data_IF_764023538036
#
_entry.id   IF_764023538036
#
_cell.length_a   1.000
_cell.length_b   1.000
_cell.length_c   1.000
_cell.angle_alpha   90.00
_cell.angle_beta   90.00
_cell.angle_gamma   90.00
#
_symmetry.space_group_name_H-M   'P 1'
#
loop_
_entity.id
_entity.type
_entity.pdbx_description
1 polymer ?
#
# COMPACT_ATOMS: atom_id res chain seq x y z
N UNK A 1 -7.86 -28.89 -22.15
CA UNK A 1 -7.37 -28.70 -20.48
C UNK A 1 -7.22 -26.94 -21.06
N UNK A 2 -7.66 -26.04 -20.17
CA UNK A 2 -7.76 -24.61 -20.05
C UNK A 2 -6.54 -24.49 -19.24
N UNK A 3 -5.52 -24.00 -20.03
CA UNK A 3 -4.33 -23.46 -18.89
C UNK A 3 -4.99 -21.54 -18.70
N UNK A 4 -5.37 -21.89 -17.68
CA UNK A 4 -5.92 -20.68 -16.88
C UNK A 4 -4.61 -19.66 -16.69
N UNK A 5 -4.65 -18.69 -17.46
CA UNK A 5 -3.11 -17.69 -17.22
C UNK A 5 -3.15 -17.11 -15.96
N UNK A 6 -3.25 -18.30 -14.77
CA UNK A 6 -2.77 -17.77 -13.48
C UNK A 6 -1.46 -17.00 -13.22
N UNK A 7 -1.85 -15.78 -12.67
CA UNK A 7 -0.44 -15.16 -12.48
C UNK A 7 0.21 -15.19 -11.35
N UNK A 8 1.08 -14.87 -11.34
CA UNK A 8 2.83 -15.62 -10.72
C UNK A 8 3.39 -14.43 -10.49
N UNK A 9 4.64 -14.36 -9.41
CA UNK A 9 5.11 -13.84 -8.77
C UNK A 9 6.85 -13.23 -10.48
N UNK A 10 6.59 -14.81 -10.89
CA UNK A 10 7.50 -15.12 -12.14
C UNK A 10 7.32 -14.41 -13.34
N UNK A 11 5.60 -14.63 -13.57
CA UNK A 11 5.04 -14.03 -14.92
C UNK A 11 5.09 -12.50 -14.54
N UNK A 12 5.13 -12.14 -13.44
CA UNK A 12 5.35 -10.32 -13.07
C UNK A 12 6.86 -9.93 -13.54
N UNK A 13 7.29 -10.74 -12.90
CA UNK A 13 8.94 -10.49 -13.38
C UNK A 13 9.37 -10.42 -14.65
N UNK A 14 8.88 -11.32 -15.71
CA UNK A 14 9.07 -11.74 -16.93
C UNK A 14 8.46 -10.51 -17.24
N UNK A 15 7.38 -9.41 -17.47
CA UNK A 15 6.56 -8.62 -17.82
C UNK A 15 7.56 -7.13 -17.44
N UNK A 16 8.30 -7.06 -16.09
CA UNK A 16 9.12 -6.19 -15.76
C UNK A 16 9.96 -6.14 -16.64
N UNK A 17 11.09 -7.58 -16.80
CA UNK A 17 12.34 -7.34 -17.57
C UNK A 17 11.75 -6.90 -19.27
N UNK A 18 10.25 -7.48 -19.67
CA UNK A 18 9.99 -6.65 -21.22
C UNK A 18 9.93 -5.60 -21.01
N UNK A 19 9.25 -4.88 -20.22
CA UNK A 19 8.76 -3.33 -20.40
C UNK A 19 9.92 -2.93 -20.03
N UNK A 20 11.02 -2.88 -19.18
CA UNK A 20 12.51 -2.18 -19.20
C UNK A 20 12.89 -2.11 -20.31
N UNK A 21 13.26 -3.35 -21.22
CA UNK A 21 13.48 -3.52 -22.31
C UNK A 21 13.12 -2.03 -23.21
N UNK A 22 10.97 -2.54 -23.60
CA UNK A 22 11.48 -1.85 -24.87
C UNK A 22 10.74 -0.31 -24.10
N UNK A 23 10.68 0.08 -23.19
CA UNK A 23 10.20 1.52 -22.53
C UNK A 23 11.58 2.28 -21.56
N UNK A 24 11.48 3.36 -22.36
CA UNK A 24 12.71 3.85 -21.97
C UNK A 24 12.96 4.57 -20.42
N UNK A 25 11.30 5.36 -20.71
CA UNK A 25 11.33 6.01 -19.33
C UNK A 25 11.30 5.03 -17.95
N UNK A 26 10.64 4.39 -18.13
CA UNK A 26 10.37 3.33 -16.76
C UNK A 26 12.07 2.77 -16.95
N UNK A 27 12.54 2.40 -17.96
CA UNK A 27 14.00 1.75 -17.75
C UNK A 27 14.73 2.66 -16.67
N UNK A 28 15.11 4.28 -16.92
CA UNK A 28 15.35 5.68 -16.52
C UNK A 28 15.04 5.41 -15.05
N UNK A 29 13.65 5.61 -14.77
CA UNK A 29 13.31 5.73 -13.47
C UNK A 29 13.96 4.15 -12.60
N UNK A 30 13.80 3.18 -13.12
CA UNK A 30 14.23 1.96 -12.41
C UNK A 30 15.74 2.29 -12.37
N UNK A 31 16.52 2.29 -13.06
CA UNK A 31 17.98 2.84 -12.72
C UNK A 31 18.30 3.63 -11.73
N UNK A 32 17.22 5.09 -11.80
CA UNK A 32 17.57 5.97 -10.85
C UNK A 32 17.42 5.31 -9.89
N UNK A 33 16.63 3.96 -9.24
CA UNK A 33 16.69 3.27 -7.75
C UNK A 33 18.15 2.91 -7.13
N UNK A 34 19.06 2.62 -8.04
CA UNK A 34 20.85 2.73 -7.81
C UNK A 34 21.09 4.25 -7.12
N UNK A 35 20.94 5.13 -6.69
CA UNK A 35 20.90 6.30 -6.42
C UNK A 35 20.47 7.22 -5.35
N UNK A 36 19.34 6.39 -4.83
CA UNK A 36 18.40 6.89 -3.76
C UNK A 36 19.07 6.47 -2.68
N UNK A 37 19.19 8.08 -1.51
CA UNK A 37 19.87 8.00 -0.49
C UNK A 37 18.82 7.11 0.33
N UNK A 38 19.12 6.63 1.90
CA UNK A 38 18.45 5.66 2.28
C UNK A 38 18.80 6.46 3.91
N UNK A 39 18.08 7.08 4.78
CA UNK A 39 18.50 7.15 6.37
C UNK A 39 17.73 6.53 7.12
N UNK A 40 18.07 6.11 7.96
CA UNK A 40 17.16 5.26 8.73
C UNK A 40 16.91 5.77 10.22
N UNK A 41 15.80 6.37 10.93
CA UNK A 41 15.84 6.66 12.03
C UNK A 41 15.37 5.84 13.08
N UNK A 42 15.65 5.34 14.16
CA UNK A 42 15.35 4.48 15.18
C UNK A 42 14.77 5.02 16.21
N UNK A 43 13.46 4.25 16.63
CA UNK A 43 12.89 4.17 17.87
C UNK A 43 13.13 3.77 18.51
N UNK A 44 14.10 2.91 19.12
CA UNK A 44 14.12 1.81 19.68
C UNK A 44 13.66 0.00 18.76
N UNK A 45 12.64 -0.48 19.27
CA UNK A 45 12.00 -1.64 18.85
C UNK A 45 11.89 -1.17 17.14
N UNK A 46 11.70 -0.05 17.08
CA UNK A 46 11.36 -0.31 15.39
C UNK A 46 12.05 1.06 14.56
N UNK A 47 12.32 0.72 13.32
CA UNK A 47 12.47 1.91 12.70
C UNK A 47 11.77 2.23 11.53
N UNK A 48 12.18 3.74 10.79
CA UNK A 48 11.71 4.25 9.81
C UNK A 48 12.37 4.42 8.78
N UNK A 49 12.60 3.80 7.32
CA UNK A 49 13.40 4.10 6.64
C UNK A 49 13.40 5.32 5.94
N UNK A 50 13.82 6.58 5.47
CA UNK A 50 13.53 7.44 4.70
C UNK A 50 14.69 7.60 3.54
N UNK A 51 13.77 6.97 2.43
CA UNK A 51 14.82 6.97 1.28
C UNK A 51 13.87 8.55 0.66
N UNK A 52 15.28 9.22 -0.40
CA UNK A 52 15.16 10.22 -0.98
C UNK A 52 15.26 9.48 -2.75
N UNK A 53 14.15 10.07 -3.37
CA UNK A 53 13.51 9.71 -4.67
C UNK A 53 13.12 10.60 -5.10
N UNK A 54 14.42 11.54 -5.94
CA UNK A 54 13.81 12.63 -6.72
C UNK A 54 12.85 12.41 -8.23
N UNK A 55 13.39 10.97 -8.29
CA UNK A 55 12.62 11.02 -9.72
C UNK A 55 10.75 10.83 -9.80
N UNK A 56 10.52 10.44 -8.45
CA UNK A 56 9.27 10.49 -7.97
C UNK A 56 8.20 12.08 -8.23
N UNK A 57 9.24 13.07 -8.33
CA UNK A 57 8.60 14.30 -8.10
C UNK A 57 7.07 13.93 -8.77
N UNK A 58 7.60 14.16 -10.25
CA UNK A 58 6.01 14.02 -11.10
C UNK A 58 4.79 12.92 -10.16
N UNK A 59 5.23 11.29 -9.79
CA UNK A 59 3.92 10.69 -9.27
C UNK A 59 3.95 11.41 -8.28
N UNK A 60 4.35 11.75 -6.89
CA UNK A 60 4.05 11.87 -6.06
C UNK A 60 3.56 14.16 -5.57
N UNK A 61 3.73 14.60 -6.76
CA UNK A 61 3.48 15.70 -6.87
C UNK A 61 2.22 15.97 -7.92
N UNK A 62 1.32 14.54 -8.05
CA UNK A 62 0.25 14.48 -8.93
C UNK A 62 -1.20 15.07 -8.08
N UNK A 63 -1.71 16.31 -8.43
CA UNK A 63 -2.68 16.36 -7.81
C UNK A 63 -4.10 15.24 -7.32
N UNK A 64 -4.82 15.30 -6.52
CA UNK A 64 -5.97 14.27 -6.44
C UNK A 64 -6.81 15.02 -6.10
N UNK A 65 -7.10 16.22 -5.89
CA UNK A 65 -8.37 16.95 -5.75
C UNK A 65 -9.49 16.57 -6.94
N UNK A 66 -10.68 16.35 -6.58
CA UNK A 66 -11.89 16.24 -7.97
C UNK A 66 -11.56 17.27 -8.86
N UNK A 67 -11.83 18.56 -8.50
CA UNK A 67 -11.26 19.44 -9.71
C UNK A 67 -9.92 19.29 -11.08
N UNK A 68 -8.92 18.94 -10.38
CA UNK A 68 -7.82 17.84 -11.04
C UNK A 68 -7.84 17.20 -11.60
N UNK A 69 -8.78 16.23 -10.77
CA UNK A 69 -9.00 14.47 -11.58
C UNK A 69 -10.34 14.76 -12.79
N UNK A 70 -11.10 15.76 -12.29
CA UNK A 70 -12.31 15.38 -13.45
C UNK A 70 -11.49 15.70 -14.82
N UNK A 71 -10.58 17.01 -15.14
CA UNK A 71 -9.40 17.85 -15.62
C UNK A 71 -8.46 16.68 -16.61
N UNK A 72 -8.18 15.69 -16.00
CA UNK A 72 -7.51 14.81 -16.65
C UNK A 72 -7.59 13.61 -16.93
N UNK A 73 -7.45 13.13 -18.21
CA UNK A 73 -7.55 11.65 -18.45
C UNK A 73 -7.16 10.47 -17.52
N UNK A 74 -7.66 9.70 -16.83
CA UNK A 74 -7.32 8.31 -16.38
C UNK A 74 -6.13 7.98 -16.64
N UNK A 75 -4.66 7.70 -16.50
CA UNK A 75 -3.82 7.37 -16.54
C UNK A 75 -3.15 5.86 -16.21
N UNK A 76 -4.39 5.13 -15.79
CA UNK A 76 -4.90 3.81 -15.39
C UNK A 76 -5.59 3.49 -16.02
N UNK A 77 -6.47 3.79 -17.20
CA UNK A 77 -7.67 3.72 -18.22
C UNK A 77 -6.84 3.20 -19.09
N UNK A 78 -7.27 1.55 -19.81
CA UNK A 78 -6.49 1.31 -21.28
C UNK A 78 -5.89 2.35 -22.29
N UNK A 79 -6.85 3.18 -22.44
CA UNK A 79 -6.97 4.37 -23.62
C UNK A 79 -6.31 5.30 -23.36
N UNK A 80 -5.33 5.72 -21.96
CA UNK A 80 -4.91 6.67 -21.60
C UNK A 80 -3.43 6.13 -21.11
N UNK A 81 -3.20 4.48 -21.13
CA UNK A 81 -1.63 4.03 -20.76
C UNK A 81 -0.68 4.36 -22.14
N UNK A 82 0.51 4.96 -21.20
CA UNK A 82 2.03 4.47 -22.36
C UNK A 82 1.21 3.56 -23.57
N UNK A 83 1.59 3.85 -24.92
CA UNK A 83 1.26 2.44 -25.48
C UNK A 83 2.30 1.44 -25.56
N UNK A 84 3.63 1.48 -24.68
CA UNK A 84 5.16 0.74 -24.37
C UNK A 84 4.34 0.03 -23.37
N UNK A 85 3.63 0.65 -22.39
CA UNK A 85 3.43 -0.86 -20.86
C UNK A 85 2.61 -1.22 -21.27
N UNK A 86 2.55 -2.79 -21.77
CA UNK A 86 2.89 -4.46 -21.27
C UNK A 86 1.51 -4.52 -19.98
N UNK A 87 0.83 -5.57 -20.10
CA UNK A 87 0.13 -5.91 -19.14
C UNK A 87 -0.45 -7.24 -19.30
N UNK A 88 -0.48 -8.12 -17.99
CA UNK A 88 -0.74 -8.94 -17.87
C UNK A 88 -2.40 -9.10 -17.38
N UNK A 89 -3.44 -10.08 -17.79
CA UNK A 89 -4.82 -10.47 -17.17
C UNK A 89 -4.56 -11.13 -15.75
N UNK A 90 -5.53 -10.82 -14.94
CA UNK A 90 -5.79 -11.30 -13.78
C UNK A 90 -6.87 -11.60 -13.03
N UNK A 91 -7.14 -12.34 -12.29
CA UNK A 91 -8.70 -12.65 -11.78
C UNK A 91 -9.77 -12.70 -12.65
N UNK A 92 -10.07 -13.63 -14.10
CA UNK A 92 -10.46 -13.84 -14.95
C UNK A 92 -10.98 -12.57 -15.79
N UNK A 93 -9.98 -11.96 -16.17
CA UNK A 93 -9.56 -10.74 -16.91
C UNK A 93 -9.99 -9.44 -16.22
N UNK A 94 -10.64 -9.34 -14.63
CA UNK A 94 -10.90 -8.58 -14.39
C UNK A 94 -10.24 -7.54 -13.77
N UNK A 95 -8.76 -7.79 -13.58
CA UNK A 95 -7.37 -7.06 -13.48
C UNK A 95 -6.71 -7.05 -14.27
N UNK A 96 -5.50 -5.84 -14.34
CA UNK A 96 -4.13 -6.23 -14.91
C UNK A 96 -3.47 -5.52 -14.07
N UNK A 97 -2.55 -6.55 -14.52
CA UNK A 97 -1.37 -6.21 -13.71
C UNK A 97 0.17 -5.61 -14.39
N UNK A 98 0.42 -4.32 -13.90
CA UNK A 98 1.30 -3.52 -14.97
C UNK A 98 2.60 -2.74 -14.13
N UNK A 99 3.37 -2.99 -15.36
CA UNK A 99 4.77 -2.37 -14.30
C UNK A 99 4.68 -0.69 -14.06
N UNK A 100 4.89 -0.32 -12.54
CA UNK A 100 4.68 1.13 -12.07
C UNK A 100 6.08 1.58 -12.87
N UNK A 101 5.78 2.76 -13.34
CA UNK A 101 7.13 3.34 -14.60
C UNK A 101 7.67 4.67 -13.14
N UNK A 102 7.13 4.69 -12.09
CA UNK A 102 7.76 5.62 -10.96
C UNK A 102 8.14 4.84 -9.45
N UNK A 103 8.89 4.20 -9.95
CA UNK A 103 9.73 2.82 -8.57
C UNK A 103 9.70 3.70 -7.37
N UNK A 104 9.53 2.76 -6.07
CA UNK A 104 10.06 2.78 -5.00
C UNK A 104 10.68 1.47 -4.43
N UNK A 105 10.39 0.39 -4.99
CA UNK A 105 10.94 -0.62 -5.04
C UNK A 105 11.24 -1.54 -6.20
N UNK A 106 12.18 -2.32 -5.99
CA UNK A 106 13.06 -3.14 -7.54
C UNK A 106 12.47 -3.72 -8.03
N UNK A 107 10.74 -4.22 -7.44
CA UNK A 107 10.01 -4.56 -8.29
C UNK A 107 8.49 -4.27 -7.68
N UNK A 108 7.85 -3.15 -8.49
CA UNK A 108 6.95 -2.75 -8.32
C UNK A 108 5.79 -2.63 -9.61
N UNK A 109 4.41 -2.65 -9.36
CA UNK A 109 3.32 -3.45 -10.00
C UNK A 109 2.79 -2.55 -9.40
N UNK A 110 1.67 -1.85 -10.10
CA UNK A 110 0.34 -1.73 -10.05
C UNK A 110 -0.75 -2.74 -10.61
N UNK A 111 -1.66 -3.04 -9.84
CA UNK A 111 -2.45 -3.83 -10.64
C UNK A 111 -4.09 -3.45 -10.63
N UNK A 112 -4.71 -2.85 -11.87
CA UNK A 112 -5.62 -1.94 -11.76
C UNK A 112 -7.34 -2.78 -12.25
N UNK A 113 -8.06 -2.27 -11.68
CA UNK A 113 -9.39 -3.02 -12.24
C UNK A 113 -9.87 -2.20 -13.61
N UNK A 114 -9.85 -3.50 -14.67
CA UNK A 114 -10.13 -2.93 -16.01
C UNK A 114 -10.99 -2.10 -16.25
N UNK A 115 -12.19 -1.94 -15.82
CA UNK A 115 -13.21 -1.03 -15.25
C UNK A 115 -13.49 0.28 -14.49
N UNK A 116 -13.03 1.33 -14.81
CA UNK A 116 -12.89 2.58 -14.01
C UNK A 116 -13.78 2.21 -13.43
N UNK A 117 -13.52 2.25 -11.88
CA UNK A 117 -14.39 2.40 -10.76
C UNK A 117 -13.86 3.43 -9.44
N UNK A 118 -14.40 3.88 -9.06
CA UNK A 118 -13.35 4.57 -7.49
C UNK A 118 -12.34 3.40 -6.86
N UNK A 119 -11.71 4.01 -6.15
CA UNK A 119 -10.76 2.91 -5.05
C UNK A 119 -11.65 3.10 -4.20
N UNK A 120 -12.04 2.01 -3.90
CA UNK A 120 -12.95 0.81 -2.38
C UNK A 120 -12.25 -0.19 -2.52
N UNK A 121 -12.17 -0.74 -1.36
CA UNK A 121 -11.89 -2.88 -0.83
C UNK A 121 -13.28 -2.95 -0.83
N UNK A 122 -14.08 -2.60 -0.44
CA UNK A 122 -15.27 -2.71 -0.67
C UNK A 122 -16.03 -4.09 -1.55
N UNK A 123 -17.12 -4.64 -1.29
CA UNK A 123 -17.14 -5.22 -2.33
C UNK A 123 -17.37 -6.01 -3.42
N UNK A 124 -16.66 -7.29 -2.05
CA UNK A 124 -15.47 -8.53 -2.66
C UNK A 124 -14.14 -8.36 -2.97
N UNK A 125 -14.00 -6.75 -3.06
CA UNK A 125 -12.06 -6.50 -3.47
C UNK A 125 -11.41 -6.93 -2.41
N UNK A 126 -11.90 -7.57 -1.40
CA UNK A 126 -11.03 -7.70 -0.07
C UNK A 126 -10.54 -9.31 -0.30
N UNK A 127 -11.55 -10.56 -0.88
CA UNK A 127 -11.29 -11.32 -0.92
C UNK A 127 -10.28 -11.01 -2.68
N UNK A 128 -10.33 -10.30 -3.91
CA UNK A 128 -9.64 -10.45 -5.30
C UNK A 128 -8.17 -9.57 -4.02
N UNK A 129 -7.77 -9.33 -3.51
CA UNK A 129 -6.67 -8.67 -2.89
C UNK A 129 -5.97 -9.78 -1.85
N UNK A 130 -6.94 -10.85 -1.44
CA UNK A 130 -6.13 -11.79 -0.81
C UNK A 130 -5.33 -12.55 -1.97
N UNK A 131 -6.46 -13.23 -3.28
CA UNK A 131 -6.09 -14.27 -3.89
C UNK A 131 -4.70 -13.53 -4.67
N UNK A 132 -4.67 -12.22 -5.09
CA UNK A 132 -3.39 -11.82 -5.51
C UNK A 132 -2.39 -11.96 -4.68
N UNK A 133 -2.46 -11.75 -3.29
CA UNK A 133 -1.61 -11.73 -2.26
C UNK A 133 -0.68 -13.31 -2.66
N UNK A 134 -1.65 -14.15 -2.55
CA UNK A 134 -1.80 -15.68 -3.29
C UNK A 134 -0.68 -16.42 -4.27
N UNK A 135 -1.15 -15.50 -5.38
CA UNK A 135 -1.12 -15.73 -6.73
C UNK A 135 0.31 -15.40 -6.79
N UNK A 136 0.36 -14.13 -6.03
CA UNK A 136 2.10 -13.68 -5.92
C UNK A 136 2.70 -13.73 -5.08
N UNK A 137 2.75 -14.37 -4.18
CA UNK A 137 3.83 -15.23 -3.09
C UNK A 137 5.49 -14.83 -3.46
N UNK A 138 5.77 -14.01 -2.69
CA UNK A 138 7.05 -13.69 -2.72
C UNK A 138 7.31 -12.02 -2.73
N UNK A 139 5.84 -11.62 -2.83
CA UNK A 139 5.80 -10.10 -2.88
C UNK A 139 4.76 -9.97 -1.91
N UNK A 140 4.68 -8.31 -1.84
CA UNK A 140 3.91 -7.38 -0.43
C UNK A 140 2.95 -7.03 -1.47
N UNK A 141 1.78 -7.23 -1.04
CA UNK A 141 0.71 -6.78 -1.47
C UNK A 141 0.61 -5.40 -1.16
N UNK A 142 -0.22 -4.07 -1.51
CA UNK A 142 -0.45 -3.00 -0.67
C UNK A 142 -1.82 -2.27 -1.41
N UNK A 143 -2.37 -1.76 -0.62
CA UNK A 143 -3.83 -0.88 -0.98
C UNK A 143 -3.60 0.54 -0.33
N UNK A 144 -4.31 1.12 -1.12
CA UNK A 144 -4.13 2.73 -0.29
C UNK A 144 -5.70 3.05 -0.88
N UNK A 145 -6.41 3.61 0.81
CA UNK A 145 -7.96 3.66 0.58
C UNK A 145 -7.93 5.23 0.10
N UNK A 146 -8.87 5.09 -0.35
CA UNK A 146 -8.94 6.63 -1.81
C UNK A 146 -8.71 7.95 -1.09
N UNK A 147 -8.75 8.23 0.20
CA UNK A 147 -8.07 9.23 0.93
C UNK A 147 -7.00 9.00 1.68
N UNK A 148 -6.08 7.99 1.41
CA UNK A 148 -4.67 7.82 2.62
C UNK A 148 -3.70 7.39 1.43
N UNK A 149 -3.15 7.95 0.38
CA UNK A 149 -1.97 8.12 -0.17
C UNK A 149 -2.24 7.40 -1.63
N UNK A 150 -3.56 7.35 -1.82
CA UNK A 150 -3.71 7.15 -3.56
C UNK A 150 -3.33 7.92 -4.45
N UNK A 151 -2.94 7.57 -5.77
CA UNK A 151 -2.76 8.61 -6.41
C UNK A 151 -3.74 8.67 -7.14
N UNK A 152 -5.01 8.07 -8.08
CA UNK A 152 -5.80 7.67 -8.31
C UNK A 152 -7.00 7.36 -7.71
N UNK A 153 -7.47 8.45 -6.93
CA UNK A 153 -8.61 7.65 -5.78
C UNK A 153 -10.26 7.59 -6.95
N UNK A 154 -10.34 7.79 -8.36
CA UNK A 154 -11.09 7.79 -9.06
C UNK A 154 -11.18 6.33 -10.01
N UNK A 155 -9.68 5.42 -9.64
CA UNK A 155 -9.86 3.98 -10.41
C UNK A 155 -8.88 3.04 -9.63
N UNK A 156 -9.51 2.28 -9.07
CA UNK A 156 -9.32 1.15 -8.65
C UNK A 156 -7.96 0.47 -9.14
N UNK A 157 -7.20 0.16 -7.82
CA UNK A 157 -5.66 -0.36 -8.17
C UNK A 157 -5.39 -0.88 -6.79
N UNK A 158 -4.36 -1.68 -7.11
CA UNK A 158 -3.58 -2.39 -5.92
C UNK A 158 -2.15 -2.01 -6.47
N UNK A 159 -1.25 -2.40 -5.43
CA UNK A 159 0.23 -2.82 -5.93
C UNK A 159 0.72 -3.55 -5.53
N UNK A 160 2.10 -4.14 -6.03
CA UNK A 160 2.64 -5.33 -5.36
C UNK A 160 4.05 -5.02 -5.57
N UNK A 161 4.87 -5.59 -4.67
CA UNK A 161 6.12 -4.70 -4.15
C UNK A 161 7.29 -5.53 -3.70
N UNK A 162 8.29 -5.69 -3.85
CA UNK A 162 9.62 -6.48 -3.05
C UNK A 162 9.18 -6.60 -1.72
N UNK A 163 9.21 -7.57 -1.39
CA UNK A 163 9.24 -8.31 -0.05
C UNK A 163 10.40 -7.91 0.83
N UNK A 164 10.47 -6.96 1.91
CA UNK A 164 11.47 -7.26 2.49
C UNK A 164 12.21 -6.05 2.63
N UNK A 165 11.96 -5.11 1.97
CA UNK A 165 12.15 -3.22 1.65
C UNK A 165 11.22 -2.52 2.68
N UNK A 166 10.19 -2.81 3.53
CA UNK A 166 9.93 -2.06 4.38
C UNK A 166 9.98 -2.70 5.65
N UNK A 167 10.64 -2.17 6.47
CA UNK A 167 10.51 -2.09 7.78
C UNK A 167 9.57 -3.05 8.51
N UNK A 168 8.68 -2.57 8.19
CA UNK A 168 6.97 -3.25 8.74
C UNK A 168 7.13 -4.87 8.44
N UNK A 169 7.31 -5.39 7.33
CA UNK A 169 7.53 -6.99 6.81
C UNK A 169 8.68 -7.78 8.33
N UNK A 170 9.34 -7.17 9.01
CA UNK A 170 9.87 -7.97 9.82
C UNK A 170 9.31 -7.75 11.24
N UNK A 171 9.11 -6.07 11.46
CA UNK A 171 8.62 -5.55 12.80
C UNK A 171 7.32 -6.30 12.93
N UNK A 172 6.73 -7.09 11.89
CA UNK A 172 4.70 -7.65 12.44
C UNK A 172 5.19 -8.65 13.45
N UNK A 173 6.60 -9.05 13.39
CA UNK A 173 6.83 -10.70 13.94
C UNK A 173 7.71 -10.25 15.30
N UNK A 174 8.27 -9.26 15.59
CA UNK A 174 9.57 -9.08 16.02
C UNK A 174 8.59 -7.78 17.13
N UNK A 175 7.69 -7.15 17.20
CA UNK A 175 6.94 -6.13 17.91
C UNK A 175 6.09 -7.30 18.48
N UNK A 176 5.90 -6.07 19.81
CA UNK A 176 4.82 -6.69 21.17
C UNK A 176 3.20 -6.91 20.43
N UNK A 177 2.39 -7.88 20.26
CA UNK A 177 1.23 -8.31 19.70
C UNK A 177 0.35 -8.94 20.87
N UNK A 178 -0.77 -7.98 21.09
CA UNK A 178 -1.78 -7.96 21.83
C UNK A 178 -2.89 -8.58 20.92
N UNK A 179 -3.04 -10.43 21.69
CA UNK A 179 -4.06 -10.87 20.45
C UNK A 179 -5.43 -10.51 21.07
N UNK A 180 -6.09 -9.99 19.76
CA UNK A 180 -8.00 -9.53 20.36
C UNK A 180 -8.78 -10.34 20.27
N UNK A 181 -8.41 -11.43 18.89
CA UNK A 181 -8.98 -12.49 18.47
C UNK A 181 -8.46 -13.61 18.02
N UNK A 182 -8.84 -14.67 18.62
CA UNK A 182 -8.51 -15.95 17.75
C UNK A 182 -9.49 -16.95 18.26
N UNK A 183 -9.47 -17.38 16.45
CA UNK A 183 -10.28 -18.56 15.83
C UNK A 183 -9.69 -20.24 15.80
N UNK A 184 -10.09 -20.79 15.27
CA UNK A 184 -8.90 -22.39 14.69
C UNK A 184 -8.28 -21.91 13.68
N UNK A 185 -8.96 -21.09 12.70
CA UNK A 185 -8.48 -20.99 10.97
C UNK A 185 -7.17 -19.32 11.27
N UNK A 186 -7.57 -18.63 12.67
CA UNK A 186 -7.11 -16.78 12.05
C UNK A 186 -7.20 -16.31 13.38
N UNK A 187 -6.20 -15.61 13.58
CA UNK A 187 -6.73 -14.42 14.68
C UNK A 187 -5.70 -12.70 14.26
N UNK A 188 -6.73 -12.36 14.94
CA UNK A 188 -6.49 -10.34 15.05
C UNK A 188 -5.48 -9.98 16.04
N UNK A 189 -4.23 -9.55 15.99
CA UNK A 189 -3.62 -8.93 16.79
C UNK A 189 -3.71 -7.75 17.00
N UNK A 190 -3.06 -6.70 17.90
CA UNK A 190 -2.62 -5.55 17.74
C UNK A 190 -1.10 -5.29 17.95
N UNK A 191 -0.87 -3.94 17.18
CA UNK A 191 0.78 -3.87 17.87
C UNK A 191 0.31 -2.15 18.22
N UNK A 192 1.31 -1.69 19.04
CA UNK A 192 0.94 -0.20 19.64
C UNK A 192 2.41 0.26 19.86
N UNK A 193 2.72 1.46 20.00
CA UNK A 193 3.98 1.79 20.10
C UNK A 193 4.98 2.03 19.57
N UNK A 194 4.35 2.20 18.17
CA UNK A 194 5.49 1.49 16.65
C UNK A 194 5.37 3.18 15.84
N UNK A 195 4.37 4.10 16.49
CA UNK A 195 4.19 5.48 16.09
C UNK A 195 2.93 5.28 14.93
N UNK A 196 2.72 4.12 14.63
CA UNK A 196 1.40 3.51 13.43
C UNK A 196 0.79 2.39 14.24
N UNK A 197 -0.33 2.62 14.90
CA UNK A 197 -0.64 1.32 15.70
C UNK A 197 -1.34 0.25 14.29
N UNK A 198 -0.84 -0.94 14.34
CA UNK A 198 -1.28 -1.91 13.45
C UNK A 198 -2.38 -3.13 13.90
N UNK A 199 -3.20 -3.19 12.86
CA UNK A 199 -4.32 -4.54 13.53
C UNK A 199 -3.42 -5.44 12.74
N UNK A 200 -3.01 -7.36 12.60
CA UNK A 200 -2.07 -7.55 12.30
C UNK A 200 -3.62 -8.80 12.48
N UNK A 201 -4.09 -9.40 11.07
CA UNK A 201 -4.85 -10.47 10.81
C UNK A 201 -3.74 -11.91 10.15
N UNK A 202 -3.83 -12.22 10.58
CA UNK A 202 -3.03 -13.79 10.36
C UNK A 202 -3.77 -15.27 10.14
N UNK A 203 -4.43 -15.67 9.15
CA UNK A 203 -4.89 -16.46 8.67
C UNK A 203 -4.45 -17.58 7.66
N UNK A 204 -5.20 -18.86 8.00
CA UNK A 204 -5.04 -20.23 7.17
C UNK A 204 -5.72 -20.41 5.38
N UNK A 205 -7.18 -19.87 5.86
CA UNK A 205 -7.95 -19.28 4.84
C UNK A 205 -8.39 -18.10 4.63
N UNK A 206 -8.76 -17.78 3.28
CA UNK A 206 -8.91 -16.37 2.84
C UNK A 206 -10.47 -16.12 3.33
N UNK A 207 -11.25 -16.95 3.63
CA UNK A 207 -12.45 -16.65 4.16
C UNK A 207 -12.31 -16.00 5.66
N UNK A 208 -11.38 -16.61 6.55
CA UNK A 208 -10.97 -16.57 7.87
C UNK A 208 -10.35 -15.29 7.72
N UNK A 209 -9.38 -14.59 6.45
CA UNK A 209 -8.88 -13.19 6.24
C UNK A 209 -10.14 -12.34 6.44
N UNK A 210 -10.78 -12.43 5.33
CA UNK A 210 -11.90 -11.78 4.78
C UNK A 210 -12.87 -11.55 5.97
N UNK A 211 -12.98 -12.48 6.63
CA UNK A 211 -14.21 -12.55 7.86
C UNK A 211 -13.55 -11.20 9.22
N UNK A 212 -12.35 -11.70 9.49
CA UNK A 212 -12.00 -10.97 10.57
C UNK A 212 -11.16 -9.48 9.93
N UNK A 213 -10.99 -8.82 8.78
CA UNK A 213 -10.86 -8.16 8.13
C UNK A 213 -11.97 -7.37 8.14
N UNK A 214 -13.49 -8.03 7.97
CA UNK A 214 -14.81 -7.11 8.07
C UNK A 214 -14.90 -6.85 8.83
N UNK A 215 -14.53 -7.19 10.23
CA UNK A 215 -15.13 -7.07 11.63
C UNK A 215 -13.93 -5.98 11.91
N UNK A 216 -12.55 -6.02 11.54
CA UNK A 216 -12.00 -4.36 11.43
C UNK A 216 -12.65 -3.75 11.03
N UNK A 217 -12.82 -3.27 9.64
CA UNK A 217 -13.62 -2.12 8.92
C UNK A 217 -14.65 -1.56 9.68
N UNK A 218 -16.07 -2.86 10.43
CA UNK A 218 -16.83 -2.22 11.10
C UNK A 218 -16.82 -1.34 12.56
N UNK A 219 -15.22 -1.80 12.75
CA UNK A 219 -14.86 -0.94 14.02
C UNK A 219 -14.48 0.10 13.74
N UNK A 220 -13.64 0.14 13.04
CA UNK A 220 -13.17 1.55 12.41
C UNK A 220 -13.72 2.55 12.19
N UNK A 221 -13.37 4.15 12.79
CA UNK A 221 -14.42 5.03 12.35
C UNK A 221 -14.55 5.69 10.95
N UNK A 222 -15.44 6.14 10.74
CA UNK A 222 -15.84 6.77 9.01
C UNK A 222 -16.08 7.72 8.87
N UNK A 223 -15.93 8.50 7.99
CA UNK A 223 -16.07 9.85 7.97
C UNK A 223 -17.64 10.19 7.51
N UNK A 224 -18.17 9.15 6.76
CA UNK A 224 -19.64 9.06 6.03
C UNK A 224 -20.29 7.73 6.52
N UNK A 225 -21.18 7.68 6.21
CA UNK A 225 -21.70 6.00 6.05
C UNK A 225 -21.26 5.28 4.78
N UNK A 226 -21.09 6.30 3.71
CA UNK A 226 -21.33 5.72 2.39
C UNK A 226 -19.47 5.44 2.17
N UNK A 227 -18.76 5.89 2.88
CA UNK A 227 -16.83 5.75 3.00
C UNK A 227 -16.74 4.14 3.20
N UNK A 228 -15.53 3.78 3.22
CA UNK A 228 -14.68 3.26 3.39
C UNK A 228 -14.12 4.09 4.70
N UNK A 229 -13.90 3.05 5.93
CA UNK A 229 -13.00 3.79 6.96
C UNK A 229 -11.30 3.72 6.54
N UNK A 230 -10.88 4.96 6.75
CA UNK A 230 -9.72 5.69 6.16
C UNK A 230 -8.23 4.46 6.70
N UNK A 231 -8.02 3.75 6.18
CA UNK A 231 -6.47 2.83 6.20
C UNK A 231 -5.61 2.70 4.88
N UNK A 232 -4.85 2.09 5.28
CA UNK A 232 -3.54 1.23 4.41
C UNK A 232 -3.73 -0.37 4.52
N UNK A 233 -3.52 -0.83 3.51
CA UNK A 233 -3.46 -2.36 3.46
C UNK A 233 -1.92 -3.05 3.05
N UNK A 234 -1.25 -4.11 3.97
CA UNK A 234 -0.54 -4.43 3.14
C UNK A 234 -0.99 -6.08 3.60
N UNK A 235 -0.93 -7.12 2.05
CA UNK A 235 -0.90 -8.47 2.38
C UNK A 235 0.25 -9.27 2.09
N UNK A 236 0.28 -9.97 2.65
CA UNK A 236 1.58 -11.24 2.08
C UNK A 236 1.15 -12.81 2.41
N UNK A 237 1.02 -13.45 1.27
CA UNK A 237 1.23 -15.01 1.86
C UNK A 237 2.47 -16.01 1.63
N UNK A 238 2.47 -16.43 2.85
CA UNK A 238 3.50 -17.43 2.81
C UNK A 238 3.09 -19.09 3.46
N UNK A 239 4.09 -19.70 3.62
CA UNK A 239 3.72 -21.38 3.44
C UNK A 239 2.39 -21.39 4.33
N UNK A 240 1.52 -21.21 3.49
CA UNK A 240 0.02 -21.40 3.69
C UNK A 240 -0.51 -20.54 4.66
N UNK A 241 -0.06 -19.27 5.24
CA UNK A 241 -0.75 -17.96 5.52
C UNK A 241 -0.90 -16.58 5.22
N UNK A 242 -2.05 -16.05 5.44
CA UNK A 242 -1.73 -14.57 5.05
C UNK A 242 -1.33 -13.95 5.85
N UNK A 243 -0.52 -13.06 5.87
CA UNK A 243 -0.72 -12.04 6.66
C UNK A 243 -1.02 -10.87 6.25
N UNK A 244 -2.22 -10.37 6.67
CA UNK A 244 -3.16 -8.79 6.67
C UNK A 244 -2.50 -7.88 7.47
N UNK A 245 -1.95 -6.73 7.22
CA UNK A 245 -1.70 -5.63 8.30
C UNK A 245 -2.58 -4.45 7.49
N UNK A 246 -3.55 -4.18 8.54
CA UNK A 246 -4.46 -3.30 8.48
C UNK A 246 -4.21 -1.88 9.49
N UNK A 247 -3.49 -0.81 8.65
CA UNK A 247 -2.69 0.56 9.04
C UNK A 247 -3.96 1.59 9.22
N UNK A 248 -4.74 2.01 10.45
CA UNK A 248 -5.59 2.75 10.40
C UNK A 248 -5.37 3.89 10.22
N UNK A 249 -6.06 5.30 9.50
CA UNK A 249 -5.77 6.38 9.52
C UNK A 249 -6.72 7.63 10.03
N UNK A 250 -5.85 8.68 9.68
CA UNK A 250 -7.47 9.89 10.43
C UNK A 250 -7.16 10.72 9.62
N UNK A 251 -6.34 11.08 8.59
CA UNK A 251 -5.80 12.62 7.49
C UNK A 251 -5.11 11.64 6.61
N UNK A 252 -5.33 12.10 5.17
CA UNK A 252 -4.71 12.34 3.82
C UNK A 252 -3.56 12.54 3.96
N UNK A 253 -3.66 13.89 4.31
CA UNK A 253 -1.85 14.78 4.47
C UNK A 253 -1.96 14.77 5.92
N UNK A 254 -0.48 14.79 6.62
CA UNK A 254 -0.39 15.44 8.06
C UNK A 254 -0.53 17.00 8.20
N UNK A 255 -0.32 17.85 7.30
CA UNK A 255 -0.51 19.66 7.36
C UNK A 255 -1.66 19.83 5.75
N UNK A 256 -1.57 21.02 5.62
CA UNK A 256 -2.18 21.45 4.33
C UNK A 256 -0.74 22.04 3.20
N UNK A 257 -1.36 21.94 1.92
CA UNK A 257 -0.42 21.98 1.04
C UNK A 257 0.58 23.57 0.74
N UNK A 258 2.03 23.17 1.45
CA UNK A 258 2.77 24.15 1.54
C UNK A 258 3.31 24.36 2.79
N UNK A 259 2.35 24.14 3.94
CA UNK A 259 3.04 23.63 4.94
C UNK A 259 3.63 22.41 5.27
N UNK A 260 4.88 22.67 6.48
CA UNK A 260 5.51 21.15 6.41
C UNK A 260 6.46 20.83 5.50
N UNK A 261 6.89 19.06 5.15
CA UNK A 261 7.04 18.86 4.04
C UNK A 261 6.41 18.32 3.06
N UNK A 262 6.94 18.44 1.83
CA UNK A 262 5.88 17.43 1.08
C UNK A 262 5.61 16.46 0.96
N UNK A 263 4.55 15.75 2.23
CA UNK A 263 3.91 14.33 1.75
C UNK A 263 2.78 13.74 1.94
N UNK A 264 2.50 12.81 1.57
CA UNK A 264 1.29 12.26 2.01
C UNK A 264 1.04 10.74 1.47
N UNK A 265 1.29 10.38 3.07
CA UNK A 265 1.99 9.11 3.10
C UNK A 265 0.88 7.62 2.74
N UNK A 266 1.32 6.52 2.73
CA UNK A 266 1.19 5.74 1.70
C UNK A 266 1.45 4.36 2.34
N UNK A 267 0.65 3.58 1.89
CA UNK A 267 1.53 1.68 2.60
C UNK A 267 2.89 1.75 2.45
N UNK A 268 3.37 2.16 2.23
CA UNK A 268 5.04 1.77 2.06
C UNK A 268 5.45 2.95 2.89
N UNK A 269 4.97 4.34 3.10
CA UNK A 269 5.50 5.10 4.47
C UNK A 269 4.93 4.38 5.70
N UNK A 270 3.49 3.88 5.81
CA UNK A 270 2.88 3.27 6.65
C UNK A 270 3.81 2.00 7.11
N UNK A 271 4.07 1.26 5.96
CA UNK A 271 5.23 0.06 6.27
C UNK A 271 6.61 0.63 6.91
N UNK A 272 7.04 1.99 7.06
CA UNK A 272 8.32 2.21 7.25
C UNK A 272 9.46 2.61 6.55
N UNK A 273 8.63 2.34 5.42
CA UNK A 273 9.31 2.89 4.13
C UNK A 273 9.06 4.75 3.60
N UNK A 274 9.58 5.48 4.56
CA UNK A 274 8.76 6.98 3.85
C UNK A 274 9.94 7.66 2.96
N UNK A 275 8.79 8.09 2.08
CA UNK A 275 9.34 8.73 0.64
C UNK A 275 9.23 9.63 0.95
N UNK A 276 10.53 10.61 0.23
CA UNK A 276 10.80 12.23 0.36
C UNK A 276 11.09 12.36 -1.31
N UNK A 277 10.52 13.25 -1.65
CA UNK A 277 11.18 13.53 -3.07
C UNK A 277 11.45 14.82 -3.11
N UNK A 278 11.69 15.73 -2.10
CA UNK A 278 12.71 17.17 -2.23
C UNK A 278 13.86 17.13 -1.46
N UNK A 279 14.88 17.08 -1.87
CA UNK A 279 16.35 17.68 -0.78
C UNK A 279 15.92 18.27 0.69
N UNK A 280 15.59 19.58 0.35
CA UNK A 280 15.00 19.91 1.57
C UNK A 280 14.36 19.64 2.31
N UNK A 281 13.02 17.94 1.96
CA UNK A 281 12.75 17.80 3.01
C UNK A 281 12.80 16.66 3.41
N UNK A 282 13.95 15.98 2.38
CA UNK A 282 14.54 14.91 3.28
C UNK A 282 15.64 15.25 4.74
N UNK A 283 16.03 16.36 4.38
CA UNK A 283 17.16 16.58 5.58
C UNK A 283 16.63 17.13 6.71
N UNK A 284 14.80 17.92 6.31
CA UNK A 284 14.12 17.74 7.36
C UNK A 284 13.66 16.74 8.04
N UNK A 285 13.63 15.72 7.49
CA UNK A 285 13.04 14.81 8.11
C UNK A 285 13.45 13.75 8.85
N UNK A 286 13.68 14.14 10.11
CA UNK A 286 14.03 13.30 11.52
C UNK A 286 13.49 13.30 12.64
N UNK A 287 13.43 12.69 13.36
CA UNK A 287 12.48 11.68 14.13
C UNK A 287 11.25 12.62 14.82
N UNK A 288 11.88 13.89 15.07
CA UNK A 288 10.49 14.87 15.72
C UNK A 288 9.96 15.13 14.24
N UNK A 289 10.06 15.17 13.43
CA UNK A 289 9.09 15.42 11.65
C UNK A 289 8.46 14.21 11.84
N UNK A 290 9.17 12.76 11.61
CA UNK A 290 8.20 11.92 11.44
C UNK A 290 7.57 11.55 12.97
N UNK A 291 7.52 12.00 14.16
CA UNK A 291 6.80 11.64 14.94
C UNK A 291 5.57 12.60 14.84
N UNK A 292 5.42 14.20 14.34
CA UNK A 292 4.90 14.82 13.76
C UNK A 292 3.59 14.27 12.49
N UNK A 293 4.03 14.05 11.88
CA UNK A 293 3.30 13.10 10.35
C UNK A 293 2.39 12.08 10.84
N UNK A 294 3.26 10.78 11.82
CA UNK A 294 2.21 9.97 11.90
C UNK A 294 1.27 10.55 13.10
N UNK A 295 1.64 11.26 13.89
CA UNK A 295 0.72 11.70 15.19
C UNK A 295 -0.50 12.42 14.19
N UNK A 296 -0.17 12.99 12.87
CA UNK A 296 -1.04 13.54 12.34
C UNK A 296 -2.14 12.90 11.88
N UNK A 297 -1.16 11.99 11.13
CA UNK A 297 -2.42 11.38 10.12
C UNK A 297 -2.69 9.65 10.57
N UNK A 298 -2.27 9.34 11.63
CA UNK A 298 -2.83 8.08 12.33
C UNK A 298 -3.68 8.40 13.84
N UNK A 299 -4.58 7.18 13.90
CA UNK A 299 -5.31 7.51 15.31
C UNK A 299 -4.85 7.21 16.20
N UNK A 300 -4.42 7.53 17.88
CA UNK A 300 -3.98 7.29 18.81
C UNK A 300 -4.07 5.76 19.30
N UNK A 301 -2.98 5.50 20.12
CA UNK A 301 -3.10 4.24 20.86
C UNK A 301 -4.25 4.00 21.20
N UNK A 302 -4.87 4.79 22.11
CA UNK A 302 -5.58 5.05 23.25
C UNK A 302 -7.01 5.15 22.09
N UNK A 303 -7.27 5.63 21.23
CA UNK A 303 -8.52 5.51 20.42
C UNK A 303 -8.23 3.60 19.45
N UNK A 304 -7.18 3.05 19.25
CA UNK A 304 -7.13 1.83 18.34
C UNK A 304 -7.54 0.69 20.05
N UNK A 305 -7.56 1.19 20.95
CA UNK A 305 -7.66 0.92 22.38
C UNK A 305 -8.93 0.49 22.52
N UNK A 306 -9.71 1.28 22.22
CA UNK A 306 -10.97 1.68 22.17
C UNK A 306 -12.38 1.11 21.74
N UNK A 307 -11.21 0.27 20.30
CA UNK A 307 -12.21 -0.40 19.23
C UNK A 307 -12.51 -1.54 19.94
N UNK A 308 -13.56 -2.25 19.57
CA UNK A 308 -14.54 -3.60 19.70
C UNK A 308 -14.59 -4.17 18.74
N UNK A 309 -14.24 -5.62 18.56
CA UNK A 309 -14.38 -5.92 17.83
C UNK A 309 -15.62 -6.97 18.02
N UNK A 310 -16.16 -7.41 17.47
CA UNK A 310 -17.48 -8.83 17.59
C UNK A 310 -16.81 -9.99 17.79
N UNK A 311 -17.18 -10.35 18.41
CA UNK A 311 -16.61 -12.15 18.56
C UNK A 311 -17.52 -13.30 17.75
#
# INVERSE_FOLDING_TARGET
MSTTNELSALGAEALLERDLAHWPMARQNYEALNDVRIRTVRFGAFRIDVQFNPARIVSSGARTDAASISQRPCFLCDANRPPEQDALPCLDDRYLLLVNPFPIFRRHYTIVERTHTPQSIAGGRMADFLELARQLSGLTLLYNGPSCGASAPDHLHFQAVTRGQMPLDTEVDSLHATLLIRSPEATLSRILGCLRPLLVIRARTAEAAEALFGRVVRALPRTSPDEEPMMNLTARYEAGEWVVIVMPRRRHRPWEPGEGILTAPGAADMGGLFISVRTEDFEATDAETLRAVYRAVCPSDEAIRALRFDK
#
